data_IF_349366701731
#
_entry.id   IF_349366701731
#
_cell.length_a   1.000
_cell.length_b   1.000
_cell.length_c   1.000
_cell.angle_alpha   90.00
_cell.angle_beta   90.00
_cell.angle_gamma   90.00
#
_symmetry.space_group_name_H-M   'P 1'
#
loop_
_entity.id
_entity.type
_entity.pdbx_description
1 polymer ?
#
# COMPACT_ATOMS: atom_id res chain seq x y z
N UNK A 1 16.47 18.72 -38.79
CA UNK A 1 16.77 19.38 -37.45
C UNK A 1 15.77 18.54 -37.07
N UNK A 2 15.70 17.49 -35.94
CA UNK A 2 15.32 16.43 -35.19
C UNK A 2 15.27 16.77 -33.91
N UNK A 3 14.17 17.89 -33.57
CA UNK A 3 13.98 17.98 -32.46
C UNK A 3 13.42 16.86 -31.39
N UNK A 4 14.00 16.69 -30.47
CA UNK A 4 13.27 15.29 -29.69
C UNK A 4 12.42 15.66 -28.42
N UNK A 5 11.26 15.04 -28.52
CA UNK A 5 10.04 14.65 -27.27
C UNK A 5 10.32 13.42 -26.70
N UNK A 6 9.63 13.67 -25.70
CA UNK A 6 9.55 12.96 -24.58
C UNK A 6 10.25 12.61 -23.29
N UNK A 7 10.44 12.69 -22.12
CA UNK A 7 11.10 12.09 -21.08
C UNK A 7 10.22 12.51 -19.64
N UNK A 8 9.37 12.73 -19.57
CA UNK A 8 8.04 13.23 -18.67
C UNK A 8 7.34 12.49 -18.38
N UNK A 9 6.65 11.63 -19.26
CA UNK A 9 5.11 10.70 -19.20
C UNK A 9 5.35 9.61 -18.81
N UNK A 10 6.77 8.90 -19.10
CA UNK A 10 6.74 7.34 -17.93
C UNK A 10 6.22 7.29 -16.69
N UNK A 11 6.80 8.59 -16.00
CA UNK A 11 6.65 8.08 -14.10
C UNK A 11 5.21 7.65 -13.99
N UNK A 12 4.79 8.95 -14.51
CA UNK A 12 3.11 9.17 -14.38
C UNK A 12 2.63 7.69 -14.84
N UNK A 13 2.97 7.17 -16.17
CA UNK A 13 2.05 6.45 -16.56
C UNK A 13 2.12 5.11 -16.05
N UNK A 14 3.41 4.99 -15.48
CA UNK A 14 3.65 3.77 -14.51
C UNK A 14 2.84 3.62 -13.15
N UNK A 15 2.95 5.30 -12.70
CA UNK A 15 2.21 5.11 -11.27
C UNK A 15 0.93 5.01 -11.34
N UNK A 16 0.04 5.39 -12.67
CA UNK A 16 -1.55 5.19 -12.62
C UNK A 16 -0.98 3.86 -13.36
N UNK A 17 -0.77 2.90 -13.80
CA UNK A 17 -0.31 1.54 -14.00
C UNK A 17 -0.70 0.83 -13.15
N UNK A 18 0.07 1.14 -12.16
CA UNK A 18 0.51 0.42 -11.02
C UNK A 18 -1.15 0.35 -10.05
N UNK A 19 -1.02 1.46 -9.86
CA UNK A 19 -2.61 1.78 -9.07
C UNK A 19 -4.06 1.47 -9.90
N UNK A 20 -3.76 1.57 -11.47
CA UNK A 20 -5.42 0.97 -12.42
C UNK A 20 -5.24 -0.65 -12.20
N UNK A 21 -3.89 -1.16 -12.71
CA UNK A 21 -3.54 -2.43 -12.60
C UNK A 21 -3.50 -3.66 -11.28
N UNK A 22 -2.82 -2.92 -11.01
CA UNK A 22 -1.87 -4.00 -9.73
C UNK A 22 -2.66 -3.39 -8.53
N UNK A 23 -3.82 -2.38 -8.17
CA UNK A 23 -4.33 -1.84 -7.03
C UNK A 23 -3.51 -1.78 -6.02
N UNK A 24 -2.41 -1.74 -6.38
CA UNK A 24 -1.42 -0.97 -4.60
C UNK A 24 -1.27 0.22 -4.31
N UNK A 25 -1.63 0.80 -3.63
CA UNK A 25 -1.24 2.12 -2.98
C UNK A 25 -0.56 2.55 -2.70
N UNK A 26 0.98 1.18 -2.26
CA UNK A 26 2.20 1.33 -1.71
C UNK A 26 2.98 2.21 -2.44
N UNK A 27 2.98 2.28 -3.50
CA UNK A 27 3.35 3.04 -4.35
C UNK A 27 3.42 5.02 -4.04
N UNK A 28 2.07 5.06 -3.37
CA UNK A 28 1.57 6.67 -3.39
C UNK A 28 1.97 7.23 -2.51
N UNK A 29 2.90 8.48 -2.59
CA UNK A 29 2.85 9.73 -0.87
C UNK A 29 1.59 9.89 -0.34
N UNK A 30 1.93 10.32 1.11
CA UNK A 30 0.99 9.94 1.73
C UNK A 30 -0.40 11.50 1.44
N UNK A 31 0.40 12.27 0.48
CA UNK A 31 -0.84 13.09 -0.13
C UNK A 31 -1.49 12.44 -1.12
N UNK A 32 -1.17 11.91 -2.07
CA UNK A 32 -1.36 11.38 -2.89
C UNK A 32 -2.50 10.18 -2.59
N UNK A 33 -2.64 9.70 -1.69
CA UNK A 33 -3.52 8.17 -1.00
C UNK A 33 -4.19 9.55 -0.28
N UNK A 34 -4.75 10.66 0.03
CA UNK A 34 -5.52 11.73 0.51
C UNK A 34 -5.94 12.48 -0.41
N UNK A 35 -5.65 11.89 -2.16
CA UNK A 35 -6.33 12.37 -3.28
C UNK A 35 -7.30 11.35 -3.61
N UNK A 36 -6.47 9.82 -4.18
CA UNK A 36 -6.74 9.09 -3.78
C UNK A 36 -8.05 8.30 -3.21
N UNK A 37 -8.16 8.78 -1.86
CA UNK A 37 -8.89 8.05 -0.79
C UNK A 37 -10.62 8.85 -1.09
N UNK A 38 -10.39 10.03 -1.42
CA UNK A 38 -11.29 10.91 -1.18
C UNK A 38 -11.84 10.92 -3.12
N UNK A 39 -11.28 11.01 -3.95
CA UNK A 39 -11.72 10.66 -5.46
C UNK A 39 -12.56 9.09 -5.42
N UNK A 40 -11.34 8.34 -4.57
CA UNK A 40 -12.76 6.93 -4.21
C UNK A 40 -14.17 7.22 -3.40
N UNK A 41 -14.39 8.01 -2.87
CA UNK A 41 -15.63 8.14 -1.53
C UNK A 41 -16.03 8.92 -2.30
N UNK A 42 -16.11 10.18 -3.18
CA UNK A 42 -16.67 10.52 -4.52
C UNK A 42 -17.34 9.96 -5.55
N UNK A 43 -16.68 8.92 -5.72
CA UNK A 43 -17.29 8.10 -7.12
C UNK A 43 -18.35 7.28 -6.46
N UNK A 44 -17.71 6.70 -5.33
CA UNK A 44 -19.11 5.96 -4.61
C UNK A 44 -20.02 6.51 -3.80
N UNK A 45 -19.81 7.99 -3.91
CA UNK A 45 -20.77 9.20 -2.94
C UNK A 45 -20.68 8.98 -1.50
N UNK A 46 -19.87 8.41 -1.25
CA UNK A 46 -19.21 8.49 0.21
C UNK A 46 -19.00 9.41 0.94
N UNK A 47 -19.25 9.06 2.19
CA UNK A 47 -18.61 10.81 2.68
C UNK A 47 -17.27 10.66 3.08
N UNK A 48 -16.43 10.97 3.08
CA UNK A 48 -15.01 10.29 3.18
C UNK A 48 -14.44 11.07 4.75
N UNK A 49 -15.05 11.63 5.48
CA UNK A 49 -15.05 11.86 7.39
C UNK A 49 -15.74 10.92 7.32
N UNK A 50 -16.35 10.53 7.47
CA UNK A 50 -17.22 8.97 8.03
C UNK A 50 -15.87 8.26 8.13
N UNK A 51 -14.87 7.40 7.21
CA UNK A 51 -13.85 6.71 6.85
C UNK A 51 -14.39 5.96 6.70
N UNK A 52 -15.11 5.57 5.11
CA UNK A 52 -16.21 3.97 5.18
C UNK A 52 -15.01 3.23 4.39
N UNK A 53 -13.54 3.41 3.89
CA UNK A 53 -12.59 2.36 4.28
C UNK A 53 -11.09 2.78 4.93
N UNK A 54 -10.54 1.33 4.85
CA UNK A 54 -9.74 1.04 5.27
C UNK A 54 -8.29 0.20 5.11
N UNK A 55 -7.35 0.83 5.34
CA UNK A 55 -6.55 -0.18 4.44
C UNK A 55 -5.89 -1.50 4.96
N UNK A 56 -5.81 -2.17 3.77
CA UNK A 56 -5.58 -3.87 3.96
C UNK A 56 -3.71 -3.67 3.49
N UNK A 57 -3.17 -4.10 4.25
CA UNK A 57 -1.62 -4.82 3.41
C UNK A 57 -1.90 -6.61 3.17
N UNK A 58 -1.71 -6.53 2.08
CA UNK A 58 -2.06 -8.00 1.53
C UNK A 58 -0.52 -8.87 0.97
N UNK A 59 0.02 -9.54 1.02
CA UNK A 59 1.54 -10.09 0.75
C UNK A 59 1.51 -10.79 -0.79
N UNK A 60 1.59 -10.10 -1.91
CA UNK A 60 1.60 -10.84 -3.10
C UNK A 60 3.16 -11.95 -3.39
N UNK A 61 2.91 -12.56 -4.23
CA UNK A 61 4.22 -13.29 -4.34
C UNK A 61 4.39 -14.98 -3.53
N UNK A 62 5.68 -15.86 -4.06
CA UNK A 62 5.73 -16.88 -3.14
C UNK A 62 7.28 -16.68 -3.35
N UNK A 63 7.74 -17.58 -1.82
CA UNK A 63 9.58 -17.24 -1.56
C UNK A 63 9.83 -15.82 -1.69
N UNK A 64 10.83 -15.94 -2.40
CA UNK A 64 11.77 -14.52 -2.33
C UNK A 64 11.31 -13.46 -3.29
N UNK A 65 9.65 -13.51 -3.91
CA UNK A 65 8.97 -12.71 -4.82
C UNK A 65 8.04 -11.93 -3.96
N UNK A 66 8.38 -12.32 -2.28
CA UNK A 66 6.77 -11.53 -1.51
C UNK A 66 6.84 -10.36 -1.69
N UNK A 67 6.23 -9.55 -2.31
CA UNK A 67 5.88 -7.98 -1.70
C UNK A 67 4.32 -7.67 -0.90
N UNK A 68 4.86 -6.43 -0.17
CA UNK A 68 3.44 -6.17 0.32
C UNK A 68 2.69 -5.38 -0.31
N UNK A 69 1.55 -5.62 -0.60
CA UNK A 69 0.54 -4.55 -1.78
C UNK A 69 -0.60 -4.05 -0.55
N UNK A 70 -0.57 -2.52 -0.42
CA UNK A 70 -1.56 -1.91 0.07
C UNK A 70 -2.49 -1.45 -0.47
N UNK A 71 -4.41 -1.99 -0.26
CA UNK A 71 -5.65 -1.61 -0.93
C UNK A 71 -6.23 -1.05 0.33
N UNK A 72 -7.15 -0.43 -0.52
CA UNK A 72 -8.50 0.17 0.47
C UNK A 72 -9.46 -1.11 0.09
N UNK A 73 -10.02 -0.98 1.78
CA UNK A 73 -11.13 -2.05 2.38
C UNK A 73 -12.11 -1.39 2.46
N UNK A 74 -13.54 -1.59 2.03
CA UNK A 74 -14.73 -1.36 2.46
C UNK A 74 -15.13 -1.73 4.03
N UNK A 75 -15.16 -0.74 5.05
CA UNK A 75 -15.83 -1.59 5.81
C UNK A 75 -17.03 -1.17 6.19
N UNK A 76 -17.76 -1.64 7.89
CA UNK A 76 -18.89 -1.51 7.79
C UNK A 76 -19.88 -0.29 7.63
N UNK A 77 -18.94 1.27 7.79
CA UNK A 77 -19.27 2.28 7.62
C UNK A 77 -19.41 2.18 6.02
N UNK A 78 -18.52 2.20 5.01
CA UNK A 78 -19.49 2.30 3.61
C UNK A 78 -20.08 1.38 3.30
N UNK A 79 -20.97 0.39 3.77
CA UNK A 79 -21.50 -0.92 3.48
C UNK A 79 -23.04 0.22 4.24
N UNK A 80 -22.93 0.31 5.61
CA UNK A 80 -23.81 1.11 5.88
C UNK A 80 -24.50 2.37 4.82
N UNK A 81 -23.76 2.93 4.53
CA UNK A 81 -23.70 4.50 3.67
C UNK A 81 -24.39 3.76 2.14
N UNK A 82 -24.07 2.43 1.63
CA UNK A 82 -24.20 2.09 0.49
C UNK A 82 -25.96 1.82 0.55
N UNK A 83 -26.07 1.01 1.76
CA UNK A 83 -27.46 0.52 2.00
C UNK A 83 -28.02 1.55 1.91
N UNK A 84 -27.59 2.53 2.81
CA UNK A 84 -29.34 3.89 2.89
C UNK A 84 -29.20 4.80 1.35
N UNK A 85 -28.15 4.45 0.31
CA UNK A 85 -28.22 5.04 -0.81
C UNK A 85 -28.77 4.49 -1.60
N UNK A 86 -28.29 3.37 -1.91
CA UNK A 86 -29.04 2.09 -2.66
C UNK A 86 -30.11 1.42 -2.18
N UNK A 87 -31.03 1.82 -1.06
CA UNK A 87 -31.97 1.25 -0.37
C UNK A 87 -32.46 -0.13 -0.47
N UNK A 88 -30.38 -0.51 0.05
CA UNK A 88 -30.50 -2.45 0.34
C UNK A 88 -30.88 -2.58 1.09
N UNK A 89 -32.06 -3.79 1.64
CA UNK A 89 -32.69 -4.22 2.24
C UNK A 89 -31.56 -5.64 2.60
N UNK A 90 -31.02 -6.15 3.81
CA UNK A 90 -30.58 -6.88 4.32
C UNK A 90 -31.04 -7.85 5.00
N UNK A 91 -30.75 -9.88 5.05
CA UNK A 91 -31.73 -10.51 6.13
C UNK A 91 -30.49 -11.37 6.29
N UNK A 92 -30.31 -11.69 7.10
CA UNK A 92 -29.50 -12.91 7.91
C UNK A 92 -30.15 -14.17 7.54
N UNK A 93 -29.78 -15.08 6.51
CA UNK A 93 -30.83 -16.34 6.04
C UNK A 93 -30.58 -17.21 7.06
N UNK A 94 -29.08 -17.93 7.19
CA UNK A 94 -28.40 -18.84 7.93
C UNK A 94 -27.55 -18.72 8.87
N UNK A 95 -27.38 -19.17 10.03
CA UNK A 95 -26.27 -19.64 10.55
C UNK A 95 -26.19 -20.91 11.29
N UNK A 96 -25.01 -21.35 11.24
CA UNK A 96 -24.57 -22.26 11.29
C UNK A 96 -22.87 -22.71 11.41
N UNK A 97 -22.95 -23.67 12.31
CA UNK A 97 -21.30 -24.26 12.58
C UNK A 97 -20.97 -25.75 11.92
N UNK A 98 -20.24 -25.59 11.20
CA UNK A 98 -19.46 -26.24 10.12
C UNK A 98 -18.06 -26.96 10.12
N UNK A 99 -18.20 -28.09 10.61
CA UNK A 99 -16.50 -28.41 11.01
C UNK A 99 -15.59 -26.67 11.81
N UNK A 100 -16.14 -26.47 13.12
CA UNK A 100 -15.20 -25.71 13.56
C UNK A 100 -15.49 -24.29 13.25
N UNK A 101 -15.99 -23.96 12.02
CA UNK A 101 -16.53 -22.77 11.36
C UNK A 101 -17.32 -21.85 11.79
N UNK A 102 -17.57 -20.67 11.96
CA UNK A 102 -19.66 -19.76 12.07
C UNK A 102 -19.60 -19.74 10.89
N UNK A 103 -20.39 -20.13 10.35
CA UNK A 103 -21.06 -19.70 8.64
C UNK A 103 -22.20 -18.86 8.87
N UNK A 104 -22.41 -18.19 8.37
CA UNK A 104 -23.70 -17.02 8.35
C UNK A 104 -23.53 -16.33 6.79
N UNK A 105 -25.07 -17.11 5.94
CA UNK A 105 -25.63 -16.55 4.99
C UNK A 105 -26.54 -15.33 4.96
N UNK A 106 -26.13 -14.13 4.61
CA UNK A 106 -27.06 -12.96 4.28
C UNK A 106 -27.39 -12.80 2.62
N UNK A 107 -28.68 -12.48 2.92
CA UNK A 107 -29.44 -11.80 1.35
C UNK A 107 -30.07 -10.92 1.43
N UNK A 108 -29.28 -9.73 0.54
CA UNK A 108 -28.99 -8.38 0.06
C UNK A 108 -30.82 -8.47 -1.25
N UNK A 109 -31.28 -7.67 -1.00
CA UNK A 109 -32.32 -6.83 -2.38
C UNK A 109 -32.62 -5.46 -2.52
N UNK A 110 -32.56 -4.72 -3.37
CA UNK A 110 -33.21 -3.70 -3.67
C UNK A 110 -34.23 -3.07 -4.60
N UNK A 111 -34.91 -2.31 -4.71
CA UNK A 111 -36.08 -1.67 -4.79
C UNK A 111 -36.46 -2.46 -6.25
N UNK A 112 -35.60 -2.36 -7.19
CA UNK A 112 -35.87 -2.83 -8.51
C UNK A 112 -36.01 -4.57 -8.74
N UNK A 113 -35.92 -4.67 -7.52
CA UNK A 113 -36.25 -6.16 -7.56
C UNK A 113 -35.01 -7.34 -7.87
N UNK A 114 -33.93 -6.70 -8.07
CA UNK A 114 -32.39 -7.47 -7.73
C UNK A 114 -32.12 -8.01 -6.03
N UNK A 115 -31.68 -9.23 -6.19
CA UNK A 115 -31.26 -10.03 -5.34
C UNK A 115 -29.83 -10.47 -5.10
N UNK A 116 -28.72 -10.53 -4.00
CA UNK A 116 -28.12 -11.56 -4.26
C UNK A 116 -27.67 -12.06 -2.79
N UNK A 117 -27.44 -13.23 -2.76
CA UNK A 117 -26.30 -13.78 -1.41
C UNK A 117 -24.72 -13.77 -1.61
N UNK A 118 -25.05 -13.97 -0.04
CA UNK A 118 -23.27 -13.78 0.16
C UNK A 118 -22.74 -14.33 1.94
N UNK A 119 -22.09 -14.86 2.02
CA UNK A 119 -21.67 -15.76 3.14
C UNK A 119 -20.39 -14.91 3.90
N UNK A 120 -20.35 -14.95 5.22
CA UNK A 120 -19.17 -14.70 6.18
C UNK A 120 -19.28 -15.91 6.90
N UNK A 121 -17.82 -16.08 6.86
CA UNK A 121 -17.19 -17.39 7.85
C UNK A 121 -15.79 -16.80 8.69
N UNK A 122 -16.21 -17.51 9.66
CA UNK A 122 -14.83 -17.05 10.89
C UNK A 122 -14.46 -18.43 10.95
N UNK A 123 -13.23 -19.05 11.64
CA UNK A 123 -13.15 -20.17 12.36
C UNK A 123 -13.56 -19.72 14.09
N UNK A 124 -13.86 -20.89 14.67
CA UNK A 124 -14.42 -20.69 15.91
C UNK A 124 -12.67 -21.34 16.70
N UNK A 125 -11.91 -22.09 16.13
CA UNK A 125 -10.37 -22.73 16.88
C UNK A 125 -9.73 -21.65 16.74
N UNK A 126 -8.62 -22.25 17.41
CA UNK A 126 -7.24 -21.17 17.47
C UNK A 126 -7.21 -20.09 18.88
N UNK A 127 -8.23 -20.50 19.75
CA UNK A 127 -7.69 -19.97 21.12
C UNK A 127 -6.87 -20.41 21.62
N UNK A 128 -6.15 -19.75 22.85
CA UNK A 128 -5.00 -19.91 23.38
C UNK A 128 -4.91 -21.50 23.94
N UNK A 129 -6.13 -22.03 24.27
CA UNK A 129 -5.70 -23.22 24.67
C UNK A 129 -7.28 -24.32 23.99
N UNK A 130 -7.22 -23.86 22.75
CA UNK A 130 -8.62 -24.84 21.93
C UNK A 130 -9.62 -23.78 21.73
N UNK A 131 -10.42 -24.19 21.43
CA UNK A 131 -11.83 -23.19 20.62
C UNK A 131 -12.07 -22.05 21.56
N UNK A 132 -12.33 -20.97 20.70
CA UNK A 132 -12.59 -20.02 21.28
C UNK A 132 -13.81 -19.60 21.95
N UNK A 133 -13.73 -19.31 23.61
CA UNK A 133 -15.01 -19.19 24.09
C UNK A 133 -15.02 -17.68 25.01
N UNK A 134 -16.47 -17.52 25.82
CA UNK A 134 -16.93 -16.44 26.09
C UNK A 134 -16.91 -15.35 25.10
N UNK A 135 -16.40 -13.96 25.69
CA UNK A 135 -16.55 -12.94 24.76
C UNK A 135 -15.90 -13.06 23.19
N UNK A 136 -14.45 -13.68 23.13
CA UNK A 136 -13.30 -13.77 21.72
C UNK A 136 -14.80 -14.73 20.53
N UNK A 137 -15.69 -15.48 21.17
CA UNK A 137 -16.45 -16.29 20.97
C UNK A 137 -17.51 -15.66 19.79
N UNK A 138 -18.27 -14.94 21.43
CA UNK A 138 -19.16 -14.23 20.61
C UNK A 138 -19.11 -12.77 19.44
N UNK A 139 -17.29 -12.65 20.11
CA UNK A 139 -16.88 -11.44 18.62
C UNK A 139 -16.31 -12.36 17.71
N UNK A 140 -16.18 -13.10 17.54
CA UNK A 140 -15.75 -14.24 15.80
C UNK A 140 -17.29 -14.01 15.24
N UNK A 141 -18.26 -14.75 15.99
CA UNK A 141 -19.44 -14.52 15.35
C UNK A 141 -20.21 -13.34 14.73
N UNK A 142 -19.82 -12.48 16.07
CA UNK A 142 -20.51 -10.59 15.27
C UNK A 142 -19.18 -10.53 14.32
N UNK A 143 -18.46 -10.91 14.00
CA UNK A 143 -17.16 -10.64 12.57
C UNK A 143 -17.93 -11.52 11.55
N UNK A 144 -18.50 -13.17 12.05
CA UNK A 144 -18.88 -13.39 10.29
C UNK A 144 -20.50 -12.90 9.60
N UNK A 145 -21.22 -12.19 10.49
CA UNK A 145 -22.81 -11.48 10.27
C UNK A 145 -22.41 -10.46 9.67
N UNK A 146 -20.81 -10.02 10.24
CA UNK A 146 -20.61 -8.20 9.74
C UNK A 146 -20.01 -8.39 8.19
N UNK A 147 -19.33 -9.48 7.96
CA UNK A 147 -18.90 -10.06 6.87
C UNK A 147 -20.13 -10.25 5.93
N UNK A 148 -20.82 -11.09 6.40
CA UNK A 148 -21.42 -11.50 5.37
C UNK A 148 -22.70 -10.73 4.82
N UNK A 149 -23.26 -9.83 5.82
CA UNK A 149 -23.71 -8.59 5.32
C UNK A 149 -22.64 -7.25 4.32
N UNK A 150 -21.87 -7.18 4.70
CA UNK A 150 -20.89 -6.50 4.10
C UNK A 150 -20.68 -6.82 2.63
N UNK A 151 -20.42 -7.95 2.58
CA UNK A 151 -20.04 -8.58 1.31
C UNK A 151 -21.43 -8.93 0.68
N UNK A 152 -22.65 -9.24 0.76
CA UNK A 152 -23.94 -8.70 0.04
C UNK A 152 -24.03 -7.13 -0.48
N UNK A 153 -23.85 -6.46 0.36
CA UNK A 153 -23.95 -4.87 0.04
C UNK A 153 -23.25 -4.59 -1.39
N UNK A 154 -22.30 -5.36 -1.02
CA UNK A 154 -20.84 -4.36 -1.88
C UNK A 154 -21.12 -5.44 -3.48
N UNK A 155 -21.85 -6.68 -3.47
CA UNK A 155 -22.54 -7.32 -4.48
C UNK A 155 -23.57 -6.61 -5.45
N UNK A 156 -24.39 -6.05 -4.65
CA UNK A 156 -25.13 -5.59 -4.98
C UNK A 156 -25.15 -4.09 -5.43
N UNK A 157 -24.29 -3.40 -4.70
CA UNK A 157 -23.39 -1.85 -4.90
C UNK A 157 -23.12 -1.78 -6.16
N UNK A 158 -22.20 -3.14 -6.75
CA UNK A 158 -21.48 -2.65 -7.81
C UNK A 158 -20.12 -2.40 -7.75
N UNK A 159 -19.82 -2.94 -5.92
CA UNK A 159 -18.70 -2.49 -5.94
C UNK A 159 -17.71 -3.98 -5.96
N UNK A 160 -16.40 -4.00 -6.73
CA UNK A 160 -15.75 -5.44 -6.63
C UNK A 160 -14.30 -4.67 -6.17
N UNK A 161 -14.27 -4.97 -4.77
CA UNK A 161 -13.13 -5.06 -4.40
C UNK A 161 -12.28 -6.27 -4.22
N UNK A 162 -11.47 -6.86 -4.46
CA UNK A 162 -10.62 -7.44 -4.17
C UNK A 162 -10.69 -8.40 -2.70
N UNK A 163 -11.70 -9.28 -1.96
CA UNK A 163 -11.82 -9.81 -0.60
C UNK A 163 -11.00 -10.88 -0.61
N UNK A 164 -10.25 -11.23 -1.21
CA UNK A 164 -9.07 -12.37 -1.36
C UNK A 164 -8.64 -12.73 0.44
N UNK A 165 -8.55 -12.05 0.65
CA UNK A 165 -7.37 -11.93 2.08
C UNK A 165 -7.76 -11.05 3.26
N UNK A 166 -9.36 -11.48 3.52
CA UNK A 166 -9.84 -10.83 4.79
C UNK A 166 -8.85 -11.27 6.68
N UNK A 167 -8.27 -12.83 6.16
CA UNK A 167 -7.77 -13.43 7.18
C UNK A 167 -6.69 -13.96 7.23
N UNK A 168 -5.99 -14.64 5.64
CA UNK A 168 -4.92 -15.15 5.75
C UNK A 168 -3.71 -14.66 4.84
N UNK A 169 -3.83 -13.38 4.54
CA UNK A 169 -3.16 -12.47 4.31
C UNK A 169 -3.05 -10.53 4.39
N UNK A 170 -2.96 -10.72 5.71
CA UNK A 170 -2.46 -9.87 6.07
C UNK A 170 -3.12 -8.82 6.92
N UNK A 171 -2.30 -7.35 7.44
CA UNK A 171 -2.70 -6.47 8.59
C UNK A 171 -3.84 -5.37 8.11
N UNK A 172 -4.78 -5.59 8.91
CA UNK A 172 -5.80 -4.26 8.55
C UNK A 172 -5.41 -3.60 9.21
N UNK A 173 -5.12 -2.29 8.48
CA UNK A 173 -4.86 -0.91 9.42
C UNK A 173 -6.55 -0.19 9.32
N UNK A 174 -6.74 0.20 10.35
CA UNK A 174 -8.08 1.19 10.23
C UNK A 174 -7.46 2.58 9.93
N UNK A 175 -8.73 3.22 8.77
CA UNK A 175 -7.89 4.46 9.10
C UNK A 175 -8.31 5.72 9.90
N UNK A 176 -7.22 6.38 10.89
CA UNK A 176 -7.39 6.39 11.87
C UNK A 176 -7.94 8.51 11.70
N UNK A 177 -7.12 8.75 10.43
CA UNK A 177 -7.45 10.08 9.70
C UNK A 177 -7.22 9.62 8.05
N UNK A 178 -7.42 10.45 7.58
CA UNK A 178 -7.33 10.37 5.77
C UNK A 178 -5.88 10.37 5.34
N UNK A 179 -5.49 10.31 6.14
CA UNK A 179 -3.93 9.40 5.85
C UNK A 179 -3.79 8.07 6.15
N UNK A 180 -3.33 7.42 5.90
CA UNK A 180 -3.20 5.52 6.58
C UNK A 180 -2.01 6.27 7.35
N UNK A 181 -2.00 5.02 8.52
CA UNK A 181 -1.14 4.78 9.38
C UNK A 181 0.17 5.43 8.82
N UNK A 182 1.16 5.78 9.83
CA UNK A 182 2.97 5.99 9.06
C UNK A 182 3.08 5.04 9.62
N UNK A 183 2.95 3.30 9.95
CA UNK A 183 3.35 2.78 10.55
C UNK A 183 3.20 1.40 9.75
N UNK A 184 3.27 1.50 8.17
CA UNK A 184 3.57 0.79 7.22
C UNK A 184 4.98 1.00 6.88
N UNK A 185 5.50 -0.24 7.88
CA UNK A 185 7.05 -0.26 8.07
C UNK A 185 6.81 -1.43 7.14
N UNK A 186 7.38 -1.57 6.48
CA UNK A 186 7.68 -2.31 5.16
C UNK A 186 9.01 -3.43 6.14
N UNK A 187 9.10 -4.77 6.83
CA UNK A 187 9.83 -5.34 6.97
C UNK A 187 10.28 -6.33 5.86
N UNK A 188 10.12 -5.40 4.74
CA UNK A 188 11.29 -6.25 3.58
C UNK A 188 12.62 -5.31 3.73
N UNK A 189 13.24 -6.34 3.69
CA UNK A 189 14.64 -6.09 3.35
C UNK A 189 15.05 -5.55 2.13
N UNK A 190 15.54 -4.55 1.92
CA UNK A 190 15.54 -3.49 0.95
C UNK A 190 15.83 -4.79 -0.30
N UNK A 191 14.97 -4.68 -1.14
CA UNK A 191 15.27 -5.71 -2.25
C UNK A 191 15.54 -4.91 -3.07
N UNK A 192 16.43 -4.72 -3.33
CA UNK A 192 17.56 -3.44 -4.78
C UNK A 192 16.50 -4.24 -5.64
N UNK A 193 15.64 -3.34 -6.84
CA UNK A 193 15.82 -3.40 -7.89
C UNK A 193 17.15 -4.28 -8.50
N UNK A 194 16.98 -5.06 -8.98
CA UNK A 194 18.40 -5.89 -9.92
C UNK A 194 18.91 -4.35 -10.71
N UNK A 195 19.41 -3.79 -10.20
CA UNK A 195 20.26 -2.77 -11.27
C UNK A 195 21.20 -3.33 -11.98
N UNK A 196 20.57 -3.35 -13.72
CA UNK A 196 21.88 -3.85 -14.47
C UNK A 196 23.27 -2.51 -14.39
N UNK A 197 22.78 -1.51 -13.62
CA UNK A 197 24.15 -0.38 -13.47
C UNK A 197 25.31 -0.82 -12.68
N UNK A 198 26.16 -0.88 -13.26
CA UNK A 198 27.78 -1.43 -12.89
C UNK A 198 28.18 0.16 -12.10
N UNK A 199 27.89 -0.52 -10.98
CA UNK A 199 28.51 0.91 -9.75
C UNK A 199 30.09 0.82 -9.99
N UNK A 200 31.36 -0.02 -10.44
CA UNK A 200 32.62 -0.23 -10.02
C UNK A 200 33.05 1.42 -10.93
N UNK A 201 32.70 1.46 -11.96
CA UNK A 201 32.99 3.10 -12.71
C UNK A 201 32.95 4.15 -11.41
N UNK A 202 31.14 4.74 -11.34
CA UNK A 202 30.98 5.06 -10.72
C UNK A 202 31.74 5.47 -9.42
N UNK A 203 32.13 4.78 -8.65
CA UNK A 203 32.82 4.21 -7.71
C UNK A 203 34.44 4.59 -7.29
N UNK A 204 34.83 4.37 -8.93
CA UNK A 204 36.12 4.87 -9.30
C UNK A 204 36.01 6.18 -9.07
N UNK A 205 34.99 6.93 -9.60
CA UNK A 205 35.35 8.35 -10.04
C UNK A 205 35.22 8.92 -8.83
N UNK A 206 34.00 8.72 -7.78
CA UNK A 206 34.03 9.27 -6.49
C UNK A 206 35.38 9.56 -5.78
N UNK A 207 35.90 8.35 -5.57
CA UNK A 207 37.52 7.97 -4.87
C UNK A 207 38.71 8.88 -5.45
N UNK A 208 38.15 9.10 -6.74
CA UNK A 208 39.59 9.89 -7.65
C UNK A 208 39.13 11.52 -7.37
N UNK A 209 37.44 12.17 -7.45
CA UNK A 209 37.00 13.31 -7.57
C UNK A 209 37.49 13.54 -5.42
N UNK A 210 36.69 12.80 -4.98
CA UNK A 210 36.88 13.39 -3.14
C UNK A 210 38.91 13.20 -2.66
N UNK A 211 39.91 12.72 -3.88
CA UNK A 211 40.98 12.68 -3.42
C UNK A 211 41.56 14.28 -4.13
N UNK A 212 40.84 14.33 -5.33
CA UNK A 212 41.12 15.57 -6.05
C UNK A 212 41.34 16.72 -4.78
N UNK A 213 40.02 16.44 -3.93
CA UNK A 213 38.96 17.71 -3.43
C UNK A 213 40.10 17.54 -2.11
N UNK A 214 40.62 16.59 -1.98
CA UNK A 214 41.44 17.05 -0.40
C UNK A 214 40.23 16.21 0.29
N UNK A 215 38.56 15.79 0.20
CA UNK A 215 38.06 15.38 0.93
C UNK A 215 37.91 14.09 1.94
N UNK A 216 37.89 14.29 3.18
CA UNK A 216 38.14 13.28 4.63
C UNK A 216 36.60 12.43 4.21
N UNK A 217 37.05 11.46 4.60
CA UNK A 217 35.96 9.77 4.54
C UNK A 217 34.95 10.74 5.33
N UNK A 218 34.88 11.39 6.90
CA UNK A 218 34.06 12.09 7.61
C UNK A 218 32.98 13.53 6.87
N UNK A 219 33.75 14.13 5.72
CA UNK A 219 32.64 15.47 4.93
C UNK A 219 31.97 14.33 4.43
N UNK A 220 32.75 13.69 3.79
CA UNK A 220 32.14 12.86 2.49
C UNK A 220 30.01 11.79 3.87
N UNK A 221 30.49 11.74 4.91
CA UNK A 221 29.73 11.18 5.67
C UNK A 221 28.84 12.30 5.76
N UNK A 222 29.24 13.14 6.05
CA UNK A 222 28.52 14.35 7.01
C UNK A 222 27.54 15.05 5.82
N UNK A 223 27.90 15.17 4.32
CA UNK A 223 27.42 15.80 3.30
C UNK A 223 26.23 14.86 2.39
N UNK A 224 26.20 13.82 2.36
CA UNK A 224 25.56 12.65 2.25
C UNK A 224 24.17 12.07 3.52
N UNK A 225 24.66 12.54 4.55
CA UNK A 225 23.34 12.58 5.91
C UNK A 225 22.70 13.44 5.20
N UNK A 226 22.91 14.77 4.73
CA UNK A 226 22.85 15.90 4.54
C UNK A 226 21.63 16.18 3.88
N UNK A 227 22.23 15.41 2.92
CA UNK A 227 22.07 15.39 0.97
C UNK A 227 21.07 14.42 0.89
N UNK A 228 20.94 13.39 1.46
CA UNK A 228 20.43 11.95 0.81
C UNK A 228 19.43 10.88 2.00
N UNK A 229 18.95 12.00 2.92
CA UNK A 229 18.04 11.28 4.02
C UNK A 229 19.01 10.27 5.05
N UNK A 230 19.91 11.13 5.07
CA UNK A 230 20.74 11.01 6.53
C UNK A 230 21.22 9.44 6.06
N UNK A 231 21.63 8.52 4.37
CA UNK A 231 22.50 7.91 4.33
C UNK A 231 24.04 8.02 4.42
N UNK A 232 24.59 7.36 5.12
CA UNK A 232 26.16 7.85 5.66
C UNK A 232 27.01 7.37 4.67
N UNK A 233 26.81 6.38 3.82
CA UNK A 233 27.91 6.22 2.97
C UNK A 233 27.41 5.70 1.47
N UNK A 234 28.20 5.74 0.69
CA UNK A 234 27.58 5.58 -0.82
C UNK A 234 26.98 4.50 -1.30
N UNK A 235 27.16 3.03 -0.08
CA UNK A 235 27.25 1.83 -0.56
C UNK A 235 25.30 2.20 -0.27
N UNK A 236 24.72 3.13 0.61
CA UNK A 236 23.92 3.22 1.04
C UNK A 236 22.50 4.08 0.12
N UNK A 237 23.43 4.39 -1.12
CA UNK A 237 22.40 5.12 -2.27
C UNK A 237 22.04 4.37 -3.05
N UNK A 238 20.80 4.93 -3.92
CA UNK A 238 20.20 3.92 -4.94
C UNK A 238 21.47 4.86 -6.34
N UNK A 239 20.89 4.18 -7.14
CA UNK A 239 21.80 4.59 -8.66
C UNK A 239 21.54 5.79 -8.78
N UNK A 240 20.71 6.39 -8.83
CA UNK A 240 20.50 7.75 -9.06
C UNK A 240 21.11 8.82 -8.46
N UNK A 241 20.65 8.16 -7.04
CA UNK A 241 21.64 9.16 -5.86
C UNK A 241 23.22 9.50 -5.53
N UNK A 242 23.71 7.81 -6.20
CA UNK A 242 25.16 7.49 -6.80
C UNK A 242 25.94 7.98 -8.00
N UNK A 243 24.87 8.53 -8.81
CA UNK A 243 25.39 9.26 -10.27
C UNK A 243 25.39 11.14 -9.93
N UNK A 244 24.38 11.53 -9.12
CA UNK A 244 24.13 12.55 -8.63
C UNK A 244 24.94 13.20 -7.75
N UNK A 245 25.96 12.13 -6.96
CA UNK A 245 26.59 12.64 -5.96
C UNK A 245 28.33 12.39 -6.40
N UNK A 246 28.41 11.58 -7.75
CA UNK A 246 29.33 11.56 -8.58
C UNK A 246 29.34 12.98 -9.47
N UNK A 247 28.92 13.24 -9.98
CA UNK A 247 28.38 14.88 -10.45
C UNK A 247 28.41 15.79 -9.43
N UNK A 248 28.10 15.72 -8.68
CA UNK A 248 28.63 16.78 -7.99
C UNK A 248 29.82 17.38 -7.38
N UNK A 249 30.66 15.90 -6.92
CA UNK A 249 32.46 16.25 -6.85
C UNK A 249 32.89 16.67 -8.36
N UNK A 250 32.07 15.82 -9.35
CA UNK A 250 33.02 16.72 -10.36
C UNK A 250 32.62 18.40 -10.61
N UNK A 251 31.69 18.64 -10.14
CA UNK A 251 31.36 20.16 -10.54
C UNK A 251 32.03 20.77 -9.24
N UNK A 252 32.41 20.38 -8.16
CA UNK A 252 33.68 20.70 -7.14
C UNK A 252 34.87 21.08 -7.83
N UNK A 253 35.42 20.08 -8.66
CA UNK A 253 36.60 19.58 -9.20
C UNK A 253 36.70 20.81 -9.69
N UNK A 254 35.74 20.71 -10.98
CA UNK A 254 36.10 21.82 -12.07
C UNK A 254 35.81 23.45 -11.57
N UNK A 255 35.31 23.71 -10.19
CA UNK A 255 35.06 24.92 -9.73
C UNK A 255 36.54 25.10 -9.23
N UNK A 256 37.25 23.91 -8.93
CA UNK A 256 38.57 24.51 -7.99
C UNK A 256 39.40 24.62 -9.14
N UNK A 257 39.16 23.99 -10.19
CA UNK A 257 40.75 24.05 -11.19
C UNK A 257 40.63 25.62 -11.98
N UNK A 258 39.18 25.84 -12.06
CA UNK A 258 38.80 27.27 -12.87
C UNK A 258 39.76 28.44 -11.95
N UNK A 259 39.36 28.21 -10.30
CA UNK A 259 40.07 29.20 -9.38
C UNK A 259 41.53 29.23 -9.15
N UNK A 260 41.84 27.89 -9.63
CA UNK A 260 43.89 27.74 -9.61
C UNK A 260 43.89 27.82 -10.93
N UNK A 261 43.49 28.78 -12.31
CA UNK A 261 44.00 28.94 -13.48
C UNK A 261 44.66 30.85 -13.76
#
# INVERSE_FOLDING_TARGET
MTSSIVATDNKHEALVERIVTAGDLGVLTPAERVQYYVAVCERYGLDPVSKPFDYISTIEGEGEDRRAKISLYPNQIAAAQLRARHKISVQIVSREVVEGCYCVIARGSTPDGRFDESIGIVALEGGKYGPLKGQSRANAMMKAEGKARRRVTMALAGLSFDESDDEEVGRIMKAEAYDPPSDVIYDVEPVGTPSDFDRAPTYAAIEANMKKLGWKKSTAVEFLKSSYGGKPTRDDLDDGELIDFADFLDRQVAALQEVAS
#
